data_IF_609297071012
#
_entry.id   IF_609297071012
#
_cell.length_a   1.000
_cell.length_b   1.000
_cell.length_c   1.000
_cell.angle_alpha   90.00
_cell.angle_beta   90.00
_cell.angle_gamma   90.00
#
_symmetry.space_group_name_H-M   'P 1'
#
loop_
_entity.id
_entity.type
_entity.pdbx_description
1 polymer ?
#
# COMPACT_ATOMS: atom_id res chain seq x y z
N UNK A 1 15.77 3.85 -10.02
CA UNK A 1 14.57 3.21 -10.99
C UNK A 1 14.18 1.95 -11.66
N UNK A 2 12.71 1.31 -11.04
CA UNK A 2 12.76 0.32 -11.63
C UNK A 2 11.13 0.55 -11.82
N UNK A 3 10.59 0.48 -13.40
CA UNK A 3 9.66 0.58 -13.55
C UNK A 3 8.92 -0.67 -13.74
N UNK A 4 7.99 -0.86 -12.75
CA UNK A 4 7.12 -2.33 -12.93
C UNK A 4 6.57 -1.94 -13.96
N UNK A 5 5.99 -3.08 -14.89
CA UNK A 5 5.37 -2.75 -16.31
C UNK A 5 4.03 -3.52 -15.55
N UNK A 6 3.16 -2.70 -15.84
CA UNK A 6 1.30 -3.11 -15.75
C UNK A 6 1.46 -3.48 -17.23
N UNK A 7 1.36 -4.99 -17.08
CA UNK A 7 1.21 -6.10 -17.58
C UNK A 7 -0.38 -6.05 -17.64
N UNK A 8 -1.31 -4.95 -18.34
CA UNK A 8 -2.53 -5.04 -18.82
C UNK A 8 -2.55 -5.87 -19.87
N UNK A 9 -2.38 -7.42 -20.19
CA UNK A 9 -3.26 -7.93 -20.77
C UNK A 9 -4.45 -8.06 -21.01
N UNK A 10 -4.83 -6.93 -22.15
CA UNK A 10 -5.97 -7.19 -22.79
C UNK A 10 -5.54 -8.09 -23.78
N UNK A 11 -6.37 -9.63 -23.78
CA UNK A 11 -6.30 -10.31 -24.57
C UNK A 11 -7.94 -10.47 -25.20
N UNK A 12 -7.70 -9.03 -25.87
CA UNK A 12 -8.83 -9.89 -26.92
C UNK A 12 -8.21 -10.14 -28.44
N UNK A 13 -7.86 -11.85 -28.21
CA UNK A 13 -7.90 -12.52 -29.13
C UNK A 13 -8.78 -12.78 -30.05
N UNK A 14 -9.50 -11.76 -30.99
CA UNK A 14 -10.21 -12.11 -32.01
C UNK A 14 -9.88 -13.22 -33.25
N UNK A 15 -10.35 -14.58 -32.15
CA UNK A 15 -10.07 -15.45 -32.53
C UNK A 15 -11.25 -15.88 -33.92
N UNK A 16 -11.16 -15.62 -35.00
CA UNK A 16 -11.41 -15.57 -36.25
C UNK A 16 -12.10 -17.11 -35.81
N UNK A 17 -13.65 -17.45 -36.40
CA UNK A 17 -14.75 -18.24 -36.44
C UNK A 17 -14.40 -19.25 -37.07
N UNK A 18 -13.49 -20.08 -37.11
CA UNK A 18 -14.20 -21.46 -37.38
C UNK A 18 -15.00 -22.14 -36.25
N UNK A 19 -16.36 -22.26 -36.74
CA UNK A 19 -16.99 -22.52 -35.49
C UNK A 19 -17.00 -24.34 -35.64
N UNK A 20 -15.91 -25.12 -34.92
CA UNK A 20 -15.96 -25.96 -34.61
C UNK A 20 -16.59 -26.11 -33.47
N UNK A 21 -18.04 -26.88 -33.56
CA UNK A 21 -18.90 -26.98 -32.51
C UNK A 21 -18.21 -27.84 -31.59
N UNK A 22 -18.37 -27.26 -30.18
CA UNK A 22 -17.01 -28.17 -29.62
C UNK A 22 -17.93 -28.62 -28.83
N UNK A 23 -17.71 -30.20 -28.12
CA UNK A 23 -18.56 -31.24 -27.85
C UNK A 23 -18.41 -30.84 -26.24
N UNK A 24 -19.48 -30.61 -25.81
CA UNK A 24 -19.83 -30.50 -24.01
C UNK A 24 -18.45 -31.04 -23.18
N UNK A 25 -18.55 -31.93 -23.19
CA UNK A 25 -17.17 -32.54 -22.49
C UNK A 25 -15.79 -31.18 -22.36
N UNK A 26 -15.86 -31.17 -24.18
CA UNK A 26 -14.44 -30.14 -24.00
C UNK A 26 -14.68 -28.62 -23.66
N UNK A 27 -15.67 -28.10 -23.49
CA UNK A 27 -16.54 -27.04 -22.99
C UNK A 27 -16.17 -26.97 -21.21
N UNK A 28 -16.64 -28.09 -20.98
CA UNK A 28 -16.57 -28.60 -19.14
C UNK A 28 -15.21 -28.63 -18.53
N UNK A 29 -13.80 -29.16 -19.72
CA UNK A 29 -12.74 -29.44 -19.29
C UNK A 29 -12.37 -27.15 -19.66
N UNK A 30 -12.08 -26.74 -20.04
CA UNK A 30 -12.23 -25.65 -20.16
C UNK A 30 -12.85 -24.74 -19.31
N UNK A 31 -13.76 -24.43 -18.90
CA UNK A 31 -14.47 -24.40 -17.96
C UNK A 31 -13.89 -24.28 -16.36
N UNK A 32 -13.54 -26.26 -16.24
CA UNK A 32 -12.72 -26.59 -15.21
C UNK A 32 -11.27 -25.77 -15.23
N UNK A 33 -10.65 -25.74 -16.17
CA UNK A 33 -9.23 -24.75 -16.36
C UNK A 33 -9.41 -23.25 -16.38
N UNK A 34 -10.51 -22.86 -16.54
CA UNK A 34 -10.88 -21.43 -16.10
C UNK A 34 -11.61 -21.40 -14.55
N UNK A 35 -11.93 -22.16 -13.45
CA UNK A 35 -11.96 -21.87 -12.27
C UNK A 35 -11.10 -21.88 -11.54
N UNK A 36 -10.15 -22.87 -12.24
CA UNK A 36 -8.65 -23.19 -11.59
C UNK A 36 -7.77 -21.86 -11.12
N UNK A 37 -7.72 -21.44 -12.37
CA UNK A 37 -7.11 -19.94 -12.96
C UNK A 37 -7.80 -18.92 -11.70
N UNK A 38 -8.98 -19.11 -11.85
CA UNK A 38 -9.69 -17.66 -10.86
C UNK A 38 -9.34 -17.92 -9.63
N UNK A 39 -9.27 -19.11 -9.09
CA UNK A 39 -9.03 -19.75 -7.76
C UNK A 39 -7.62 -19.58 -7.71
N UNK A 40 -7.27 -19.29 -8.47
CA UNK A 40 -5.02 -19.26 -7.98
C UNK A 40 -5.02 -17.86 -7.77
N UNK A 41 -5.87 -16.85 -8.86
CA UNK A 41 -5.68 -15.63 -8.61
C UNK A 41 -6.45 -14.79 -7.88
N UNK A 42 -7.60 -15.36 -7.17
CA UNK A 42 -7.94 -14.68 -6.10
C UNK A 42 -7.38 -15.39 -4.91
N UNK A 43 -7.09 -16.61 -4.79
CA UNK A 43 -5.98 -16.86 -3.73
C UNK A 43 -4.84 -15.49 -3.34
N UNK A 44 -3.86 -15.23 -4.83
CA UNK A 44 -2.99 -14.51 -4.62
C UNK A 44 -3.18 -13.17 -4.37
N UNK A 45 -4.39 -12.63 -4.86
CA UNK A 45 -4.89 -11.50 -4.23
C UNK A 45 -5.29 -11.24 -3.14
N UNK A 46 -5.92 -12.51 -2.54
CA UNK A 46 -5.96 -12.56 -1.21
C UNK A 46 -4.76 -12.10 0.05
N UNK A 47 -3.41 -12.90 -0.75
CA UNK A 47 -2.55 -12.80 -0.34
C UNK A 47 -1.64 -11.80 0.20
N UNK A 48 -1.85 -10.53 -1.24
CA UNK A 48 -1.26 -9.38 -1.40
C UNK A 48 -2.12 -8.44 -0.38
N UNK A 49 -3.27 -8.61 -0.82
CA UNK A 49 -4.20 -7.52 0.34
C UNK A 49 -3.95 -8.01 1.79
N UNK A 50 -3.36 -9.38 2.17
CA UNK A 50 -2.63 -9.34 3.67
C UNK A 50 -1.77 -8.38 4.08
N UNK A 51 -0.75 -8.78 3.18
CA UNK A 51 0.69 -7.98 2.94
C UNK A 51 0.25 -6.79 3.19
N UNK A 52 -0.54 -6.06 2.34
CA UNK A 52 -0.64 -4.48 2.65
C UNK A 52 -1.40 -3.93 3.05
N UNK A 53 -2.00 -4.82 4.17
CA UNK A 53 -3.02 -4.80 5.47
C UNK A 53 -1.86 -4.61 6.67
N UNK A 54 -0.79 -5.50 6.62
CA UNK A 54 0.21 -5.78 7.52
C UNK A 54 1.45 -4.52 7.80
N UNK A 55 1.71 -4.28 6.20
CA UNK A 55 2.73 -3.10 5.96
C UNK A 55 1.96 -1.60 6.55
N UNK A 56 0.74 -1.44 6.57
CA UNK A 56 -0.10 -0.66 6.29
C UNK A 56 0.10 -0.11 7.71
N UNK A 57 -0.73 -1.30 8.21
CA UNK A 57 -0.79 -1.42 9.95
C UNK A 57 0.91 -0.92 10.75
N UNK A 58 1.92 -1.75 10.04
CA UNK A 58 3.17 -1.70 10.74
C UNK A 58 3.91 0.69 10.62
N UNK A 59 3.09 0.78 9.57
CA UNK A 59 3.44 2.51 9.04
C UNK A 59 3.27 3.28 9.48
N UNK A 60 1.36 2.61 9.98
CA UNK A 60 0.90 3.50 10.65
C UNK A 60 1.25 3.95 12.39
N UNK A 61 2.01 2.33 12.72
CA UNK A 61 2.07 2.40 14.23
C UNK A 61 3.60 3.36 14.51
N UNK A 62 4.52 3.05 13.13
CA UNK A 62 5.30 4.17 13.40
C UNK A 62 5.39 5.85 13.21
N UNK A 63 4.14 5.91 11.93
CA UNK A 63 4.01 7.32 12.21
C UNK A 63 3.30 7.73 13.50
N UNK A 64 2.60 7.20 14.28
CA UNK A 64 2.12 7.44 15.30
C UNK A 64 3.41 7.84 16.68
N UNK A 65 4.65 7.21 16.91
CA UNK A 65 5.28 7.21 17.80
C UNK A 65 6.49 8.09 16.95
N UNK A 66 6.50 8.52 15.63
CA UNK A 66 7.18 9.67 15.36
C UNK A 66 6.46 10.85 15.75
N UNK A 67 5.38 10.89 15.53
CA UNK A 67 4.74 11.87 15.52
C UNK A 67 4.91 12.81 16.94
N UNK A 68 4.54 11.43 18.38
CA UNK A 68 5.36 11.25 19.55
C UNK A 68 6.77 12.16 19.86
N UNK A 69 7.06 11.50 18.94
CA UNK A 69 8.67 12.10 18.80
C UNK A 69 8.93 13.91 18.81
N UNK A 70 8.07 13.76 17.45
CA UNK A 70 8.11 15.20 17.19
C UNK A 70 7.65 16.14 17.64
N UNK A 71 6.71 15.47 18.73
CA UNK A 71 6.02 16.76 19.86
C UNK A 71 6.84 16.82 20.82
N UNK A 72 8.03 15.89 21.60
CA UNK A 72 8.88 16.21 22.51
C UNK A 72 10.53 16.67 22.08
N UNK A 73 10.13 16.76 20.44
CA UNK A 73 11.93 17.27 20.32
C UNK A 73 11.03 18.69 20.12
N UNK A 74 9.81 19.35 19.75
CA UNK A 74 9.45 20.55 19.94
C UNK A 74 9.16 21.17 21.04
N UNK A 75 9.12 20.34 21.65
CA UNK A 75 9.08 20.68 23.65
C UNK A 75 10.33 21.30 23.71
N UNK A 76 11.66 20.30 23.50
CA UNK A 76 12.93 20.69 23.34
C UNK A 76 13.24 21.90 23.28
N UNK A 77 13.39 21.88 21.79
CA UNK A 77 13.45 23.07 21.32
C UNK A 77 13.09 24.36 21.95
N UNK A 78 11.64 24.20 22.61
CA UNK A 78 11.05 25.78 22.87
C UNK A 78 11.29 25.54 24.06
N UNK A 79 12.13 24.61 24.71
CA UNK A 79 12.66 24.86 26.32
C UNK A 79 14.09 25.70 25.90
N UNK A 80 14.61 25.24 25.16
CA UNK A 80 16.24 25.93 24.74
C UNK A 80 16.33 27.06 24.42
N UNK A 81 14.74 27.62 23.48
CA UNK A 81 15.02 28.97 23.00
C UNK A 81 14.35 30.07 24.21
N UNK A 82 13.75 29.30 25.00
CA UNK A 82 13.35 30.11 26.11
C UNK A 82 14.72 30.35 27.65
N UNK A 83 15.20 29.46 27.45
CA UNK A 83 16.93 29.61 28.33
C UNK A 83 17.46 30.49 27.48
N UNK A 84 17.79 30.19 26.06
CA UNK A 84 18.76 31.32 25.40
C UNK A 84 18.42 32.93 25.53
N UNK A 85 16.99 32.91 25.97
CA UNK A 85 16.63 34.38 25.96
C UNK A 85 16.77 34.75 27.41
N UNK A 86 16.81 33.64 28.50
CA UNK A 86 16.97 34.36 30.02
C UNK A 86 18.32 34.57 29.58
N UNK A 87 19.25 33.55 29.33
CA UNK A 87 20.83 34.15 29.63
C UNK A 87 21.64 35.42 29.08
N UNK A 88 20.47 35.82 27.53
CA UNK A 88 20.81 36.84 26.65
C UNK A 88 20.76 37.95 27.92
N UNK A 89 19.50 37.78 28.30
CA UNK A 89 18.82 39.14 29.50
C UNK A 89 19.67 38.66 30.71
N UNK A 90 20.18 38.24 31.37
CA UNK A 90 22.00 37.90 31.65
C UNK A 90 23.01 38.39 31.58
N UNK A 91 22.86 38.76 30.35
CA UNK A 91 24.34 39.14 29.79
C UNK A 91 25.34 37.58 29.40
N UNK A 92 25.09 36.45 29.54
CA UNK A 92 25.75 35.54 29.31
C UNK A 92 25.38 34.98 27.94
N UNK A 93 26.74 35.77 27.37
CA UNK A 93 26.34 35.72 26.14
C UNK A 93 26.77 34.35 25.20
N UNK A 94 28.18 33.56 25.96
CA UNK A 94 28.67 32.52 25.66
C UNK A 94 27.19 31.42 25.87
N UNK A 95 27.15 31.36 27.51
CA UNK A 95 25.61 30.31 27.67
C UNK A 95 24.63 30.39 26.15
N UNK A 96 24.41 31.61 25.92
CA UNK A 96 22.68 31.91 25.07
C UNK A 96 23.83 31.23 23.46
N UNK A 97 24.65 31.27 23.08
CA UNK A 97 25.43 30.49 21.69
C UNK A 97 25.47 29.55 21.80
N UNK A 98 25.42 28.42 23.25
CA UNK A 98 25.53 27.34 23.52
C UNK A 98 24.06 26.55 22.99
N UNK A 99 23.08 27.51 23.48
CA UNK A 99 21.75 27.49 23.44
C UNK A 99 21.33 27.42 22.39
N UNK A 100 21.37 28.63 21.66
CA UNK A 100 21.43 28.79 20.19
C UNK A 100 21.70 27.07 19.15
N UNK A 101 22.93 26.98 19.24
CA UNK A 101 23.61 25.67 18.96
C UNK A 101 22.60 24.56 18.85
N UNK A 102 22.83 24.20 20.41
CA UNK A 102 21.55 22.70 20.52
C UNK A 102 20.29 23.41 20.36
N UNK A 103 19.34 24.58 19.94
CA UNK A 103 18.22 24.71 19.55
C UNK A 103 17.93 24.39 17.46
N UNK A 104 19.60 24.98 17.24
CA UNK A 104 19.66 24.30 15.55
C UNK A 104 19.17 23.05 15.67
N UNK A 105 19.99 22.43 16.62
CA UNK A 105 20.08 20.69 16.18
C UNK A 105 18.99 20.20 16.18
N UNK A 106 18.03 20.81 17.46
CA UNK A 106 16.81 20.32 17.88
C UNK A 106 16.00 20.38 16.48
N UNK A 107 16.40 21.78 16.09
CA UNK A 107 15.35 21.76 14.38
C UNK A 107 15.60 21.03 12.98
N UNK A 108 17.18 20.86 13.49
CA UNK A 108 17.54 19.74 12.39
C UNK A 108 16.61 18.47 12.67
N UNK A 109 17.18 18.15 13.62
CA UNK A 109 15.96 16.54 13.94
C UNK A 109 14.44 16.49 13.33
N UNK A 110 14.02 17.81 13.77
CA UNK A 110 12.43 18.10 13.89
C UNK A 110 12.47 18.10 12.20
N UNK A 111 13.00 18.44 11.23
CA UNK A 111 13.30 18.88 10.05
C UNK A 111 12.88 17.09 9.61
N UNK A 112 14.16 16.47 9.97
CA UNK A 112 14.63 15.17 9.87
C UNK A 112 13.12 14.32 10.11
N UNK A 113 12.45 14.64 11.32
CA UNK A 113 11.19 13.30 11.57
C UNK A 113 10.06 13.89 10.92
N UNK A 114 10.04 15.26 10.69
CA UNK A 114 9.38 15.54 9.54
C UNK A 114 8.90 14.97 8.24
N UNK A 115 10.37 14.75 7.31
CA UNK A 115 10.40 14.43 6.53
C UNK A 115 10.18 12.32 5.81
N UNK A 116 10.61 11.73 7.35
CA UNK A 116 10.60 10.71 7.43
C UNK A 116 8.81 10.18 7.60
N UNK A 117 7.96 10.86 8.74
CA UNK A 117 6.52 11.10 8.59
C UNK A 117 5.96 10.92 7.20
N UNK A 118 6.37 12.35 6.66
CA UNK A 118 5.47 12.27 5.01
C UNK A 118 5.80 11.15 4.45
N UNK A 119 7.10 10.75 4.40
CA UNK A 119 7.57 9.85 3.20
C UNK A 119 6.17 8.27 3.98
N UNK A 120 6.93 7.90 5.28
CA UNK A 120 5.75 6.88 5.46
C UNK A 120 4.05 7.36 5.13
N UNK A 121 3.67 8.26 5.39
CA UNK A 121 2.17 8.36 5.20
C UNK A 121 2.29 8.12 3.71
N UNK A 122 2.77 8.72 2.98
CA UNK A 122 3.13 8.43 1.20
C UNK A 122 2.87 6.61 1.18
N UNK A 123 3.88 6.25 1.50
CA UNK A 123 3.90 4.73 1.66
C UNK A 123 2.51 3.87 1.94
N UNK A 124 2.08 5.00 3.09
CA UNK A 124 0.45 4.55 3.31
C UNK A 124 -0.42 4.34 2.26
N UNK A 125 -0.52 5.97 1.73
CA UNK A 125 -1.24 6.39 0.97
C UNK A 125 -1.23 5.50 -0.33
N UNK A 126 -0.15 5.08 -0.76
CA UNK A 126 0.01 4.60 -2.21
C UNK A 126 -0.38 2.35 -2.09
N UNK A 127 0.35 1.88 -0.66
CA UNK A 127 -0.24 0.97 -0.16
C UNK A 127 -2.01 0.37 -0.11
N UNK A 128 -2.55 1.63 0.39
CA UNK A 128 -4.06 1.60 0.42
C UNK A 128 -4.67 1.42 -0.89
N UNK A 129 -4.04 2.69 -1.91
CA UNK A 129 -4.49 2.41 -3.30
C UNK A 129 -4.57 1.13 -4.09
N UNK A 130 -3.41 0.64 -4.24
CA UNK A 130 -3.35 -0.73 -4.55
C UNK A 130 -4.01 -1.53 -4.30
N UNK A 131 -3.97 -1.98 -2.50
CA UNK A 131 -4.84 -2.34 -1.76
C UNK A 131 -6.41 -2.48 -2.60
N UNK A 132 -6.80 -1.09 -2.57
CA UNK A 132 -8.04 -0.78 -3.10
C UNK A 132 -8.35 -1.80 -4.85
N UNK A 133 -7.35 -1.17 -5.80
CA UNK A 133 -7.61 -2.04 -6.44
C UNK A 133 -7.67 -4.08 -6.76
N UNK A 134 -6.88 -4.22 -5.61
CA UNK A 134 -6.77 -5.62 -5.32
C UNK A 134 -7.90 -5.98 -4.92
N UNK A 135 -8.52 -5.41 -3.99
CA UNK A 135 -9.80 -5.76 -3.56
C UNK A 135 -10.87 -5.73 -4.66
N UNK A 136 -11.12 -5.22 -5.60
CA UNK A 136 -11.81 -4.94 -6.78
C UNK A 136 -11.75 -5.58 -7.79
N UNK A 137 -10.59 -5.69 -8.17
CA UNK A 137 -10.21 -7.45 -9.42
C UNK A 137 -10.38 -8.78 -8.39
N UNK A 138 -10.24 -8.70 -6.84
CA UNK A 138 -10.34 -10.16 -6.59
C UNK A 138 -12.02 -10.41 -6.30
N UNK A 139 -12.90 -9.02 -6.19
CA UNK A 139 -14.55 -9.08 -6.09
C UNK A 139 -14.74 -9.80 -7.97
N UNK A 140 -14.06 -8.81 -8.78
CA UNK A 140 -14.52 -9.24 -10.40
C UNK A 140 -14.58 -11.17 -10.39
N UNK A 141 -12.79 -11.40 -10.40
CA UNK A 141 -12.73 -12.81 -10.14
C UNK A 141 -13.63 -13.72 -9.41
N UNK A 142 -13.95 -13.52 -8.47
CA UNK A 142 -15.42 -14.13 -7.94
C UNK A 142 -16.54 -14.51 -8.80
N UNK A 143 -16.70 -13.07 -9.31
CA UNK A 143 -18.22 -12.98 -9.92
C UNK A 143 -17.75 -13.80 -11.10
N UNK A 144 -16.85 -13.86 -12.14
CA UNK A 144 -16.50 -14.78 -12.88
C UNK A 144 -16.30 -16.07 -12.73
N UNK A 145 -15.40 -16.28 -11.68
CA UNK A 145 -15.67 -17.49 -11.47
C UNK A 145 -16.96 -18.46 -10.76
N UNK A 146 -18.04 -17.76 -10.64
CA UNK A 146 -19.35 -17.62 -10.22
C UNK A 146 -20.10 -17.94 -11.51
N UNK A 147 -19.77 -17.52 -12.42
CA UNK A 147 -20.48 -17.05 -13.84
C UNK A 147 -20.24 -18.76 -14.41
N UNK A 148 -18.65 -18.90 -14.31
CA UNK A 148 -17.60 -20.30 -15.36
C UNK A 148 -18.01 -21.62 -14.46
N UNK A 149 -18.38 -21.29 -13.10
CA UNK A 149 -18.95 -22.69 -12.32
C UNK A 149 -20.56 -22.93 -12.69
N UNK A 150 -21.27 -22.33 -13.13
CA UNK A 150 -23.00 -21.98 -13.31
C UNK A 150 -22.96 -22.70 -15.16
N UNK A 151 -21.72 -22.13 -15.95
CA UNK A 151 -21.76 -22.47 -17.16
C UNK A 151 -21.38 -24.23 -17.42
N UNK A 152 -20.29 -24.63 -16.47
CA UNK A 152 -19.67 -25.96 -16.45
C UNK A 152 -21.14 -26.84 -15.88
N UNK A 153 -21.62 -26.17 -15.15
CA UNK A 153 -22.84 -27.31 -14.63
C UNK A 153 -23.54 -27.33 -15.46
N UNK A 154 -24.34 -26.36 -16.37
CA UNK A 154 -25.14 -26.33 -17.27
C UNK A 154 -24.59 -27.08 -18.72
N UNK A 155 -23.15 -26.55 -18.75
CA UNK A 155 -23.08 -27.78 -19.93
C UNK A 155 -22.91 -29.22 -19.48
N UNK A 156 -22.42 -29.25 -18.41
CA UNK A 156 -22.05 -31.04 -17.57
C UNK A 156 -23.12 -31.61 -17.45
N UNK A 157 -25.04 -30.93 -17.63
CA UNK A 157 -26.44 -31.50 -18.14
C UNK A 157 -26.64 -31.93 -18.86
N UNK A 158 -25.76 -31.61 -20.36
CA UNK A 158 -25.91 -31.95 -21.62
C UNK A 158 -24.63 -32.91 -21.64
N UNK A 159 -24.05 -33.51 -21.07
CA UNK A 159 -24.04 -34.83 -21.24
C UNK A 159 -24.26 -36.11 -20.94
#
# INVERSE_FOLDING_TARGET
MKTTSLMLAGLLSMIGTAAFAQTPVQQVHQDNAQIRQDTKDIHQDTRQIKHDNAVIAAKKTEVAADKQVLKAERQDRNTLARAEQADVKKGDLAGAQQLDKARRSEQHAINAEKHDIKHDEHVIAHRSADKQKEVVARHDEKVERHVDVAKRDHDAGKI
#
